data_IF_817382305999
#
_entry.id   IF_817382305999
#
_cell.length_a   1.000
_cell.length_b   1.000
_cell.length_c   1.000
_cell.angle_alpha   90.00
_cell.angle_beta   90.00
_cell.angle_gamma   90.00
#
_symmetry.space_group_name_H-M   'P 1'
#
loop_
_entity.id
_entity.type
_entity.pdbx_description
1 polymer ?
#
# COMPACT_ATOMS: atom_id res chain seq x y z
N UNK A 1 -13.46 -25.98 -16.86
CA UNK A 1 -12.38 -26.98 -15.93
C UNK A 1 -12.68 -27.23 -14.59
N UNK A 2 -13.31 -28.32 -14.99
CA UNK A 2 -13.65 -29.65 -13.68
C UNK A 2 -12.96 -29.35 -12.42
N UNK A 3 -13.64 -28.47 -11.70
CA UNK A 3 -13.02 -28.13 -10.27
C UNK A 3 -13.34 -29.88 -9.86
N UNK A 4 -12.61 -30.56 -9.51
CA UNK A 4 -12.28 -31.46 -8.54
C UNK A 4 -13.06 -30.79 -7.38
N UNK A 5 -14.04 -31.54 -6.97
CA UNK A 5 -14.91 -31.01 -5.81
C UNK A 5 -14.14 -31.19 -4.60
N UNK A 6 -13.66 -30.48 -3.87
CA UNK A 6 -13.10 -31.10 -2.27
C UNK A 6 -14.34 -31.70 -2.18
N UNK A 7 -13.30 -32.36 -0.71
CA UNK A 7 -14.66 -33.07 -0.07
C UNK A 7 -15.52 -32.44 0.87
N UNK A 8 -16.68 -32.43 0.91
CA UNK A 8 -17.52 -31.38 1.81
C UNK A 8 -16.95 -31.57 3.04
N UNK A 9 -16.58 -31.81 3.40
CA UNK A 9 -16.11 -32.41 5.11
C UNK A 9 -15.13 -31.46 5.05
N UNK A 10 -14.09 -31.14 4.53
CA UNK A 10 -13.18 -30.53 4.18
C UNK A 10 -13.30 -29.02 4.51
N UNK A 11 -14.30 -28.27 3.49
CA UNK A 11 -14.84 -26.91 2.97
C UNK A 11 -15.09 -26.62 4.53
N UNK A 12 -16.02 -27.74 5.43
CA UNK A 12 -17.13 -27.35 6.32
C UNK A 12 -15.89 -26.95 7.61
N UNK A 13 -14.85 -27.96 7.49
CA UNK A 13 -13.71 -27.62 8.57
C UNK A 13 -12.89 -26.43 8.52
N UNK A 14 -12.76 -26.07 7.15
CA UNK A 14 -11.38 -25.20 6.61
C UNK A 14 -12.24 -24.01 7.03
N UNK A 15 -13.97 -23.55 6.91
CA UNK A 15 -14.97 -22.29 7.12
C UNK A 15 -15.15 -22.32 8.71
N UNK A 16 -14.64 -23.42 9.11
CA UNK A 16 -14.76 -23.18 10.73
C UNK A 16 -13.95 -22.72 11.82
N UNK A 17 -12.79 -23.15 10.94
CA UNK A 17 -11.25 -22.94 11.26
C UNK A 17 -10.87 -21.40 11.21
N UNK A 18 -11.72 -20.57 9.76
CA UNK A 18 -11.61 -19.07 9.62
C UNK A 18 -12.68 -18.42 10.60
N UNK A 19 -13.60 -19.32 11.31
CA UNK A 19 -14.50 -18.16 12.23
C UNK A 19 -14.11 -17.06 12.72
N UNK A 20 -13.22 -17.80 14.02
CA UNK A 20 -12.30 -16.64 14.74
C UNK A 20 -11.88 -15.29 14.08
N UNK A 21 -11.06 -15.98 13.63
CA UNK A 21 -10.67 -14.85 12.55
C UNK A 21 -11.39 -13.59 11.71
N UNK A 22 -12.58 -14.35 11.47
CA UNK A 22 -13.50 -13.51 10.87
C UNK A 22 -14.29 -12.88 12.14
N UNK A 23 -14.94 -13.15 13.16
CA UNK A 23 -15.32 -12.73 14.00
C UNK A 23 -14.16 -11.40 14.74
N UNK A 24 -12.80 -11.69 14.70
CA UNK A 24 -12.47 -10.59 15.26
C UNK A 24 -11.74 -9.43 14.10
N UNK A 25 -11.58 -9.50 12.86
CA UNK A 25 -11.94 -8.57 11.91
C UNK A 25 -12.41 -7.97 11.32
N UNK A 26 -14.32 -8.30 11.34
CA UNK A 26 -15.54 -8.09 11.09
C UNK A 26 -15.67 -6.69 11.92
N UNK A 27 -15.89 -5.68 10.73
CA UNK A 27 -16.27 -4.72 10.66
C UNK A 27 -14.88 -3.89 11.11
N UNK A 28 -13.64 -4.44 10.67
CA UNK A 28 -12.39 -3.60 11.01
C UNK A 28 -12.09 -2.65 9.94
N UNK A 29 -11.00 -1.71 9.92
CA UNK A 29 -10.18 -1.39 8.28
C UNK A 29 -8.77 -1.99 8.41
N UNK A 30 -8.60 -2.45 6.56
CA UNK A 30 -7.49 -3.10 6.95
C UNK A 30 -7.58 -2.34 5.39
N UNK A 31 -5.71 -1.56 5.81
CA UNK A 31 -5.17 -0.48 4.42
C UNK A 31 -4.44 -1.47 3.73
N UNK A 32 -4.82 -2.09 2.22
CA UNK A 32 -3.78 -2.70 1.57
C UNK A 32 -2.64 -1.82 0.36
N UNK A 33 -1.52 -1.88 0.77
CA UNK A 33 -0.96 -1.52 -0.63
C UNK A 33 -0.57 -1.98 -1.39
N UNK A 34 -1.42 -2.03 -2.68
CA UNK A 34 -1.24 -3.26 -3.96
C UNK A 34 -0.07 -2.32 -5.02
N UNK A 35 1.01 -3.13 -5.12
CA UNK A 35 2.28 -2.78 -5.97
C UNK A 35 3.26 -3.44 -6.73
N UNK A 36 3.91 -3.11 -7.31
CA UNK A 36 5.28 -4.23 -7.35
C UNK A 36 4.69 -5.50 -8.33
N UNK A 37 5.39 -6.61 -8.36
CA UNK A 37 5.21 -7.58 -9.06
C UNK A 37 3.88 -8.64 -8.57
N UNK A 38 3.25 -8.49 -7.60
CA UNK A 38 1.82 -8.29 -7.64
C UNK A 38 0.56 -8.02 -8.73
N UNK A 39 1.25 -6.70 -9.23
CA UNK A 39 0.38 -5.85 -10.28
C UNK A 39 1.17 -6.53 -11.92
N UNK A 40 1.80 -7.57 -12.41
CA UNK A 40 2.45 -7.70 -13.15
C UNK A 40 2.23 -9.19 -14.13
N UNK A 41 1.71 -10.37 -12.91
CA UNK A 41 1.28 -11.61 -13.08
C UNK A 41 -0.04 -12.07 -13.24
N UNK A 42 -0.69 -12.31 -14.08
CA UNK A 42 -2.33 -12.50 -14.19
C UNK A 42 -3.09 -13.36 -13.09
N UNK A 43 -2.04 -14.40 -12.25
CA UNK A 43 -2.62 -15.51 -11.48
C UNK A 43 -2.40 -14.51 -10.57
N UNK A 44 -1.54 -13.83 -9.92
CA UNK A 44 -1.46 -12.74 -8.56
C UNK A 44 -2.18 -11.71 -8.96
N UNK A 45 -2.96 -11.32 -9.86
CA UNK A 45 -3.39 -10.15 -10.08
C UNK A 45 -4.90 -10.71 -9.89
N UNK A 46 -5.86 -11.64 -10.08
CA UNK A 46 -7.18 -12.47 -10.34
C UNK A 46 -7.00 -12.77 -8.70
N UNK A 47 -5.86 -13.26 -7.86
CA UNK A 47 -5.49 -13.42 -6.70
C UNK A 47 -5.92 -12.57 -5.83
N UNK A 48 -5.52 -11.29 -5.97
CA UNK A 48 -5.53 -10.08 -5.15
C UNK A 48 -6.89 -9.86 -5.45
N UNK A 49 -7.52 -9.64 -6.40
CA UNK A 49 -8.90 -9.30 -6.65
C UNK A 49 -9.55 -9.91 -5.73
N UNK A 50 -9.64 -11.22 -5.91
CA UNK A 50 -10.86 -12.26 -5.40
C UNK A 50 -10.45 -12.12 -3.73
N UNK A 51 -9.56 -11.61 -3.36
CA UNK A 51 -9.19 -11.60 -1.89
C UNK A 51 -9.48 -10.09 -1.22
N UNK A 52 -9.40 -9.38 -1.77
CA UNK A 52 -9.85 -8.19 -1.72
C UNK A 52 -11.80 -8.41 -1.51
N UNK A 53 -12.12 -8.80 -2.14
CA UNK A 53 -13.47 -9.41 -2.20
C UNK A 53 -14.45 -10.22 -1.31
N UNK A 54 -13.55 -10.83 -0.77
CA UNK A 54 -13.64 -12.18 -0.22
C UNK A 54 -13.02 -11.71 1.55
N UNK A 55 -12.22 -10.58 1.28
CA UNK A 55 -12.56 -9.64 2.79
C UNK A 55 -13.41 -8.78 2.94
N UNK A 56 -14.23 -8.19 2.14
CA UNK A 56 -15.08 -7.24 2.22
C UNK A 56 -16.86 -8.12 2.42
N UNK A 57 -16.68 -9.68 1.59
CA UNK A 57 -17.60 -10.36 2.03
C UNK A 57 -18.07 -10.89 3.45
N UNK A 58 -16.42 -11.03 4.32
CA UNK A 58 -16.85 -11.38 5.27
C UNK A 58 -17.30 -10.05 6.22
N UNK A 59 -17.38 -8.99 5.66
CA UNK A 59 -17.33 -7.97 6.85
C UNK A 59 -15.91 -6.76 7.37
N UNK A 60 -15.32 -7.53 6.50
CA UNK A 60 -13.72 -6.71 6.89
C UNK A 60 -14.27 -5.69 5.61
N UNK A 61 -13.52 -4.31 5.93
CA UNK A 61 -13.73 -3.12 5.10
C UNK A 61 -12.18 -2.85 4.57
N UNK A 62 -12.11 -3.20 3.46
CA UNK A 62 -10.52 -3.06 2.95
C UNK A 62 -10.50 -1.93 2.22
N UNK A 63 -9.74 -1.38 2.09
CA UNK A 63 -9.13 -0.04 1.52
C UNK A 63 -7.66 -0.27 0.89
N UNK A 64 -7.64 -0.29 -0.98
CA UNK A 64 -6.51 -0.51 -1.65
C UNK A 64 -5.95 0.87 -1.86
N UNK A 65 -4.70 0.82 -1.53
CA UNK A 65 -3.99 2.28 -2.08
C UNK A 65 -3.11 1.48 -3.61
N UNK A 66 -3.07 2.20 -4.58
CA UNK A 66 -1.61 1.37 -5.52
C UNK A 66 -0.87 2.33 -5.90
N UNK A 67 0.54 1.39 -6.49
CA UNK A 67 1.23 1.89 -6.83
C UNK A 67 1.41 2.16 -8.54
N UNK A 68 1.91 2.34 -9.11
CA UNK A 68 1.70 2.11 -10.85
C UNK A 68 3.44 2.73 -11.66
N UNK A 69 4.66 2.71 -11.00
CA UNK A 69 5.29 3.53 -11.49
C UNK A 69 5.89 2.75 -12.36
N UNK A 70 5.88 1.24 -13.02
CA UNK A 70 6.67 0.70 -14.31
C UNK A 70 5.29 1.23 -15.05
N UNK A 71 4.24 1.76 -14.96
CA UNK A 71 2.95 1.70 -15.64
C UNK A 71 3.26 3.39 -16.05
N UNK A 72 4.25 4.24 -15.45
CA UNK A 72 4.01 5.80 -15.63
C UNK A 72 5.65 5.61 -16.38
N UNK A 73 6.54 5.15 -15.90
CA UNK A 73 7.81 4.38 -16.70
C UNK A 73 7.24 4.42 -18.29
N UNK A 74 6.53 3.26 -18.67
CA UNK A 74 5.95 2.75 -20.12
C UNK A 74 5.75 4.14 -20.24
N UNK A 75 4.73 4.66 -20.40
CA UNK A 75 4.45 5.64 -20.65
C UNK A 75 5.00 7.17 -20.86
N UNK A 76 5.66 7.16 -20.19
CA UNK A 76 6.37 8.53 -20.25
C UNK A 76 7.88 8.03 -21.82
N UNK A 77 8.23 6.34 -21.71
CA UNK A 77 9.00 6.48 -22.42
C UNK A 77 8.29 6.31 -24.07
N UNK A 78 7.11 5.70 -23.82
CA UNK A 78 5.89 6.03 -25.41
C UNK A 78 5.97 7.39 -25.80
N UNK A 79 5.98 8.42 -25.05
CA UNK A 79 5.94 9.72 -25.10
C UNK A 79 7.03 10.62 -25.40
N UNK A 80 8.68 9.71 -25.16
CA UNK A 80 9.43 10.38 -25.38
C UNK A 80 10.13 11.81 -24.50
N UNK A 81 9.47 11.22 -23.27
CA UNK A 81 9.62 12.15 -22.12
C UNK A 81 10.61 11.00 -20.71
N UNK A 82 11.64 12.13 -20.73
CA UNK A 82 13.18 11.78 -19.90
C UNK A 82 12.45 11.42 -18.48
N UNK A 83 13.02 10.35 -17.70
CA UNK A 83 12.54 9.72 -16.32
C UNK A 83 14.01 10.16 -15.86
N UNK A 84 13.89 10.53 -14.91
CA UNK A 84 14.66 10.88 -14.10
C UNK A 84 14.17 10.20 -12.37
N UNK A 85 15.18 9.92 -11.27
CA UNK A 85 15.25 9.75 -10.01
C UNK A 85 15.83 10.35 -9.02
N UNK A 86 15.71 10.76 -8.03
CA UNK A 86 16.20 11.19 -6.80
C UNK A 86 15.61 11.02 -5.23
N UNK A 87 17.02 9.52 -4.63
CA UNK A 87 16.58 9.02 -3.57
C UNK A 87 15.24 8.10 -4.27
N UNK A 88 15.28 7.59 -5.03
CA UNK A 88 13.88 6.32 -5.51
C UNK A 88 12.75 7.07 -5.28
N UNK A 89 12.68 8.38 -5.69
CA UNK A 89 11.29 9.30 -6.02
C UNK A 89 12.02 9.76 -7.75
N UNK A 90 10.76 9.44 -8.49
CA UNK A 90 10.76 10.60 -9.51
C UNK A 90 10.52 11.56 -9.55
N UNK A 91 11.80 12.38 -10.45
CA UNK A 91 11.61 14.00 -10.88
C UNK A 91 10.54 14.22 -11.53
N UNK A 92 9.40 14.62 -11.14
CA UNK A 92 7.76 14.97 -11.49
C UNK A 92 8.03 16.51 -11.75
N UNK A 93 7.93 17.06 -13.00
CA UNK A 93 7.83 18.39 -13.70
C UNK A 93 6.35 18.22 -13.90
N UNK A 94 5.71 19.57 -14.69
CA UNK A 94 4.41 19.65 -14.91
C UNK A 94 4.37 18.86 -16.19
N UNK A 95 4.90 18.48 -16.74
CA UNK A 95 4.80 17.22 -17.95
C UNK A 95 4.56 15.70 -17.45
N UNK A 96 5.72 15.68 -16.89
CA UNK A 96 5.79 14.05 -16.32
C UNK A 96 4.38 14.11 -15.37
N UNK A 97 3.77 15.30 -14.47
CA UNK A 97 2.96 15.22 -13.43
C UNK A 97 1.53 14.73 -14.52
N UNK A 98 1.16 15.34 -16.02
CA UNK A 98 0.16 14.58 -15.94
C UNK A 98 0.46 13.33 -16.87
N UNK A 99 1.13 13.17 -16.99
CA UNK A 99 1.46 11.61 -17.19
C UNK A 99 0.81 10.69 -15.90
N UNK A 100 1.33 11.12 -14.80
CA UNK A 100 1.18 10.51 -13.63
C UNK A 100 -0.01 10.32 -13.21
N UNK A 101 -1.14 11.58 -13.50
CA UNK A 101 -2.64 11.53 -13.20
C UNK A 101 -3.25 10.60 -14.05
N UNK A 102 -2.98 10.58 -15.83
CA UNK A 102 -3.38 9.76 -16.34
C UNK A 102 -3.25 8.00 -16.40
N UNK A 103 -1.60 7.63 -16.16
CA UNK A 103 -1.81 6.38 -15.26
C UNK A 103 -2.67 6.28 -14.00
N UNK A 104 -2.13 6.79 -13.07
CA UNK A 104 -2.31 6.61 -11.87
C UNK A 104 -3.55 6.69 -11.92
N UNK A 105 -4.33 7.51 -11.92
CA UNK A 105 -5.58 7.48 -11.99
C UNK A 105 -7.00 7.46 -13.07
N UNK A 106 -6.48 7.09 -13.98
CA UNK A 106 -7.02 6.52 -15.16
C UNK A 106 -7.09 5.23 -15.24
N UNK A 107 -5.76 4.64 -15.43
CA UNK A 107 -5.06 3.16 -16.38
C UNK A 107 -5.26 2.51 -15.34
N UNK A 108 -4.39 2.78 -13.86
CA UNK A 108 -3.95 1.57 -13.10
C UNK A 108 -5.07 2.00 -12.48
N UNK A 109 -5.84 2.93 -11.63
CA UNK A 109 -6.68 2.76 -10.81
C UNK A 109 -8.17 1.64 -11.28
N UNK A 110 -8.74 2.42 -12.87
CA UNK A 110 -9.75 1.52 -13.24
C UNK A 110 -9.45 0.09 -13.73
N UNK A 111 -8.08 0.09 -14.11
CA UNK A 111 -8.02 -1.65 -14.54
C UNK A 111 -8.29 -2.36 -12.80
N UNK A 112 -7.58 -1.73 -11.62
CA UNK A 112 -7.54 -2.27 -10.48
C UNK A 112 -9.23 -2.82 -9.96
N UNK A 113 -9.90 -1.40 -10.24
CA UNK A 113 -11.63 -1.49 -9.77
C UNK A 113 -12.41 -2.35 -10.37
N UNK A 114 -12.15 -2.46 -12.24
CA UNK A 114 -13.13 -3.00 -12.85
C UNK A 114 -12.40 -4.92 -12.32
N UNK A 115 -11.34 -5.16 -12.41
CA UNK A 115 -10.55 -6.49 -11.73
C UNK A 115 -11.36 -6.89 -10.77
N UNK A 116 -11.91 -6.21 -9.81
CA UNK A 116 -12.69 -6.57 -7.76
C UNK A 116 -14.00 -6.34 -8.73
N UNK A 117 -14.78 -5.51 -9.84
CA UNK A 117 -15.73 -5.92 -9.72
C UNK A 117 -16.04 -7.19 -10.50
N UNK A 118 -15.40 -7.19 -11.63
CA UNK A 118 -15.40 -8.76 -12.04
C UNK A 118 -15.20 -9.59 -11.13
N UNK A 119 -14.68 -9.75 -9.72
CA UNK A 119 -14.92 -10.40 -9.22
C UNK A 119 -15.87 -10.70 -7.97
N UNK A 120 -17.28 -9.63 -8.22
CA UNK A 120 -18.08 -9.95 -7.35
C UNK A 120 -18.16 -8.88 -6.84
N UNK A 121 -16.97 -7.89 -6.75
CA UNK A 121 -17.37 -7.01 -5.44
C UNK A 121 -17.53 -5.75 -5.89
N UNK A 122 -17.77 -4.50 -5.02
CA UNK A 122 -18.43 -3.22 -5.46
C UNK A 122 -17.10 -2.34 -5.23
N UNK A 123 -16.44 -2.04 -6.21
CA UNK A 123 -15.63 -1.18 -6.05
C UNK A 123 -15.25 0.03 -6.84
N UNK A 124 -14.62 1.58 -5.99
CA UNK A 124 -14.66 2.63 -6.68
C UNK A 124 -13.16 3.22 -6.38
N UNK A 125 -13.12 3.80 -7.39
CA UNK A 125 -11.49 4.63 -7.60
C UNK A 125 -11.47 5.87 -7.76
N UNK A 126 -11.01 6.22 -6.83
CA UNK A 126 -10.62 7.50 -6.37
C UNK A 126 -9.13 8.36 -6.50
N UNK A 127 -8.71 9.31 -6.62
CA UNK A 127 -7.30 9.91 -6.51
C UNK A 127 -7.59 11.11 -5.41
N UNK A 128 -6.52 11.44 -4.33
CA UNK A 128 -6.60 12.40 -3.12
C UNK A 128 -7.54 13.56 -3.83
N UNK A 129 -7.60 14.65 -4.86
CA UNK A 129 -8.15 15.28 -5.41
C UNK A 129 -9.42 14.99 -5.15
N UNK A 130 -9.91 14.06 -5.42
CA UNK A 130 -11.74 13.90 -5.07
C UNK A 130 -11.89 14.18 -3.45
N UNK A 131 -13.19 14.75 -3.46
CA UNK A 131 -13.08 15.66 -2.04
C UNK A 131 -12.26 16.16 -1.44
N UNK A 132 -10.98 16.52 -2.37
CA UNK A 132 -9.75 17.17 -1.91
C UNK A 132 -9.38 16.22 -0.32
N UNK A 133 -9.15 14.87 -0.47
CA UNK A 133 -9.43 13.76 0.83
C UNK A 133 -7.95 13.60 1.03
N UNK A 134 -7.15 13.66 -0.13
CA UNK A 134 -5.51 13.80 0.58
C UNK A 134 -4.56 15.46 0.59
N UNK A 135 -4.71 15.98 1.12
CA UNK A 135 -4.36 17.32 0.98
C UNK A 135 -2.67 17.44 1.37
N UNK A 136 -1.69 17.73 0.43
CA UNK A 136 -0.07 17.36 0.24
C UNK A 136 0.50 18.91 -0.28
N UNK A 137 1.26 18.58 0.41
CA UNK A 137 2.42 19.82 -0.07
C UNK A 137 3.70 19.60 -0.82
N UNK A 138 4.54 20.12 -1.72
CA UNK A 138 5.72 19.81 -2.26
C UNK A 138 6.63 19.38 -1.22
N UNK A 139 7.27 18.31 -1.59
CA UNK A 139 8.54 17.41 -0.92
C UNK A 139 9.55 18.30 -0.81
N UNK A 140 10.44 18.15 0.21
CA UNK A 140 11.78 18.92 -0.44
C UNK A 140 12.69 17.93 0.14
N UNK A 141 13.50 17.73 -1.23
CA UNK A 141 15.07 16.89 -0.54
C UNK A 141 15.68 18.00 -0.67
N UNK A 142 16.30 17.24 0.66
CA UNK A 142 17.49 18.04 1.67
C UNK A 142 19.04 16.80 1.07
N UNK A 143 19.68 17.71 0.23
CA UNK A 143 21.41 16.69 -0.11
C UNK A 143 22.27 17.19 0.86
N UNK A 144 22.88 17.00 1.48
CA UNK A 144 23.88 17.24 2.28
C UNK A 144 25.16 16.34 2.10
N UNK A 145 26.43 16.81 1.78
CA UNK A 145 27.71 15.88 1.06
C UNK A 145 28.70 16.81 2.85
N UNK A 146 29.68 15.98 3.08
CA UNK A 146 30.84 16.53 4.16
C UNK A 146 31.14 17.85 3.55
N UNK A 147 31.47 17.74 2.77
CA UNK A 147 32.08 18.80 1.92
C UNK A 147 31.40 20.61 1.93
N UNK A 148 30.00 20.11 1.89
CA UNK A 148 29.21 21.39 2.42
C UNK A 148 28.54 21.91 3.30
N UNK A 149 29.16 23.81 3.36
CA UNK A 149 28.59 24.29 4.65
C UNK A 149 27.05 24.39 4.59
N UNK A 150 26.21 24.38 3.92
CA UNK A 150 24.70 24.11 4.06
C UNK A 150 24.17 22.61 3.16
N UNK A 151 23.21 22.97 3.86
CA UNK A 151 22.87 21.45 2.67
C UNK A 151 21.80 22.25 1.60
N UNK A 152 21.68 21.38 0.39
CA UNK A 152 21.59 21.84 -0.73
C UNK A 152 19.85 21.25 -1.16
N UNK A 153 19.02 22.26 -1.22
CA UNK A 153 17.65 21.79 -1.81
C UNK A 153 17.79 21.56 -2.96
N UNK A 154 17.35 19.97 -3.49
CA UNK A 154 17.05 19.72 -4.41
C UNK A 154 15.85 19.69 -5.19
N UNK A 155 15.22 20.62 -6.30
CA UNK A 155 13.87 20.84 -6.51
C UNK A 155 13.50 19.30 -7.28
N UNK A 156 12.64 18.81 -6.70
CA UNK A 156 12.47 17.34 -7.66
C UNK A 156 10.95 17.50 -8.27
N UNK A 157 10.30 18.57 -8.54
CA UNK A 157 9.15 19.11 -8.73
C UNK A 157 7.88 18.46 -8.55
N UNK A 158 6.77 18.12 -8.55
CA UNK A 158 5.13 18.06 -8.21
C UNK A 158 5.60 16.90 -7.45
N UNK A 159 6.23 16.42 -6.73
CA UNK A 159 6.51 15.43 -5.82
C UNK A 159 5.73 15.90 -4.59
N UNK A 160 5.12 15.02 -3.55
CA UNK A 160 4.22 15.53 -2.71
C UNK A 160 4.95 14.66 -1.41
N UNK A 161 4.48 15.61 -0.38
CA UNK A 161 3.84 14.26 0.98
C UNK A 161 2.79 15.15 1.50
N UNK A 162 1.86 14.27 2.10
CA UNK A 162 1.20 14.24 2.74
C UNK A 162 0.68 15.22 3.75
N UNK A 163 0.09 16.19 3.57
CA UNK A 163 -0.34 17.08 4.82
C UNK A 163 -1.43 16.67 5.68
N UNK A 164 -2.49 16.25 5.26
CA UNK A 164 -3.57 15.54 5.98
C UNK A 164 -4.31 14.48 5.22
N UNK A 165 -5.20 13.94 5.67
CA UNK A 165 -5.92 12.80 5.08
C UNK A 165 -7.62 13.47 5.98
N UNK A 166 -8.69 13.61 4.94
CA UNK A 166 -9.87 13.76 5.05
C UNK A 166 -10.66 11.95 4.88
N UNK A 167 -11.26 11.14 5.73
CA UNK A 167 -11.66 10.01 5.80
C UNK A 167 -13.37 9.81 5.54
N UNK A 168 -13.68 11.10 5.40
CA UNK A 168 -15.78 10.78 5.35
C UNK A 168 -15.79 10.53 4.03
N UNK A 169 -15.08 10.52 2.87
CA UNK A 169 -15.39 10.22 1.70
C UNK A 169 -15.35 8.23 1.69
N UNK A 170 -13.95 7.59 2.33
CA UNK A 170 -13.74 6.14 2.36
C UNK A 170 -14.62 5.97 3.45
N UNK A 171 -14.79 6.65 4.42
CA UNK A 171 -15.81 6.08 5.68
C UNK A 171 -17.43 6.11 4.50
N UNK A 172 -17.93 7.02 4.45
CA UNK A 172 -19.32 7.06 3.73
C UNK A 172 -19.18 5.48 2.39
N UNK A 173 -17.99 5.50 2.02
CA UNK A 173 -18.03 4.38 0.96
C UNK A 173 -18.11 2.91 1.80
N UNK A 174 -17.61 2.95 2.52
CA UNK A 174 -17.36 1.57 3.32
C UNK A 174 -18.69 1.20 3.84
N UNK A 175 -19.52 1.99 4.35
CA UNK A 175 -20.42 1.82 5.04
C UNK A 175 -21.46 1.33 3.90
N UNK A 176 -21.49 1.62 2.58
CA UNK A 176 -22.12 1.39 1.51
C UNK A 176 -21.92 0.50 0.78
N UNK A 177 -21.16 -0.98 1.49
CA UNK A 177 -20.71 -1.38 1.46
C UNK A 177 -19.45 -1.44 -0.65
N UNK A 178 -19.17 -0.33 -0.60
CA UNK A 178 -18.29 -0.30 -1.42
C UNK A 178 -16.64 -0.25 -0.87
N UNK A 179 -15.45 -0.79 -2.07
CA UNK A 179 -14.54 -0.88 -1.39
C UNK A 179 -13.38 0.51 -2.55
N UNK A 180 -12.67 1.57 -1.39
CA UNK A 180 -12.23 2.15 -2.11
C UNK A 180 -10.91 1.65 -2.90
N UNK A 181 -10.56 2.34 -3.33
CA UNK A 181 -9.25 1.90 -4.93
C UNK A 181 -8.49 3.44 -4.28
N UNK A 182 -7.24 3.79 -4.39
CA UNK A 182 -7.19 5.05 -4.01
C UNK A 182 -5.86 5.21 -4.60
N UNK A 183 -5.63 5.99 -5.55
CA UNK A 183 -4.64 6.28 -6.37
C UNK A 183 -3.79 7.30 -6.08
N UNK A 184 -2.34 7.41 -5.43
CA UNK A 184 -1.67 8.27 -4.24
C UNK A 184 -0.85 9.60 -5.22
N UNK A 185 -2.62 10.54 -5.43
CA UNK A 185 -2.14 11.68 -5.97
C UNK A 185 -2.85 12.59 -4.60
N UNK A 186 -1.95 13.25 -4.49
CA UNK A 186 -2.49 14.95 -3.46
C UNK A 186 -3.04 15.77 -3.72
N UNK A 187 -3.67 17.14 -3.92
CA UNK A 187 -3.54 18.15 -4.31
C UNK A 187 -3.33 19.40 -2.78
N UNK A 188 -2.85 20.44 -3.17
CA UNK A 188 -2.54 21.59 -1.89
C UNK A 188 -4.16 22.98 -2.13
N UNK A 189 -3.99 23.31 -1.62
CA UNK A 189 -5.26 24.75 -1.17
C UNK A 189 -5.06 25.45 -2.65
N UNK A 190 -4.05 25.32 -3.32
CA UNK A 190 -4.36 25.97 -4.92
C UNK A 190 -4.47 25.27 -6.05
N UNK A 191 -4.57 23.95 -5.72
CA UNK A 191 -5.00 23.14 -6.78
C UNK A 191 -4.05 22.28 -7.62
N UNK A 192 -2.76 22.35 -6.91
CA UNK A 192 -2.07 22.01 -7.45
C UNK A 192 -1.80 20.10 -7.34
N UNK A 193 -1.28 19.52 -8.10
CA UNK A 193 -1.47 17.93 -8.01
C UNK A 193 -0.05 17.42 -7.79
N UNK A 194 0.05 16.57 -6.80
CA UNK A 194 1.65 15.96 -6.71
C UNK A 194 1.82 14.76 -6.38
N UNK A 195 2.61 14.05 -6.96
CA UNK A 195 2.62 12.49 -7.25
C UNK A 195 3.26 12.03 -5.57
N UNK A 196 2.65 10.99 -4.79
CA UNK A 196 2.98 10.60 -3.97
C UNK A 196 3.56 9.31 -3.92
N UNK A 197 4.64 8.95 -2.82
CA UNK A 197 4.80 7.69 -2.63
C UNK A 197 3.56 6.60 -2.13
N UNK A 198 3.29 5.89 -2.95
CA UNK A 198 2.14 4.71 -2.24
C UNK A 198 2.11 4.20 -0.98
N UNK A 199 3.08 3.94 -0.54
CA UNK A 199 3.50 3.37 0.66
C UNK A 199 3.05 4.15 1.73
N UNK A 200 3.42 5.43 1.75
CA UNK A 200 3.37 6.68 2.38
C UNK A 200 1.91 6.93 2.55
N UNK A 201 1.04 7.11 1.37
CA UNK A 201 -0.38 7.03 1.46
C UNK A 201 -0.97 5.92 1.84
N UNK A 202 -0.24 5.21 1.87
CA UNK A 202 -1.79 4.01 2.79
C UNK A 202 -0.54 3.81 4.07
N UNK A 203 0.43 4.14 4.46
CA UNK A 203 0.27 4.45 5.69
C UNK A 203 -0.23 5.53 6.36
N UNK A 204 -0.05 6.50 5.63
CA UNK A 204 -1.13 7.99 6.28
C UNK A 204 -2.82 7.43 6.55
N UNK A 205 -2.77 6.93 5.38
CA UNK A 205 -4.34 6.70 5.52
C UNK A 205 -4.80 5.41 6.43
N UNK A 206 -4.06 4.52 6.70
CA UNK A 206 -4.22 3.53 7.75
C UNK A 206 -4.16 4.44 9.64
N UNK A 207 -2.88 5.29 9.57
CA UNK A 207 -3.15 5.82 10.94
C UNK A 207 -4.73 6.85 10.90
N UNK A 208 -5.23 7.87 9.68
CA UNK A 208 -6.38 8.66 9.45
C UNK A 208 -7.42 7.89 9.96
N UNK A 209 -7.48 6.68 9.32
CA UNK A 209 -8.61 5.52 9.60
C UNK A 209 -8.75 4.77 10.80
N UNK A 210 -7.87 4.98 11.58
CA UNK A 210 -7.58 3.95 12.78
C UNK A 210 -7.78 2.54 12.51
N UNK A 211 -7.14 2.36 11.25
CA UNK A 211 -6.51 0.84 11.07
C UNK A 211 -6.37 -0.62 11.84
N UNK A 212 -7.06 -1.55 11.49
CA UNK A 212 -6.34 -2.89 12.17
C UNK A 212 -5.21 -2.79 12.00
N UNK A 213 -4.98 -2.76 10.43
CA UNK A 213 -3.92 -3.35 9.68
C UNK A 213 -3.71 -2.53 8.42
N UNK A 214 -2.43 -2.40 8.61
CA UNK A 214 -1.98 -1.98 7.17
C UNK A 214 -0.66 -2.97 6.64
N UNK A 215 -1.19 -3.44 5.17
CA UNK A 215 -0.46 -4.30 4.90
C UNK A 215 0.22 -3.85 3.88
N UNK A 216 1.71 -3.63 3.32
CA UNK A 216 2.20 -3.52 2.45
C UNK A 216 2.97 -4.38 1.49
N UNK A 217 2.76 -4.61 0.41
CA UNK A 217 3.16 -6.16 -0.27
C UNK A 217 4.03 -5.22 -1.65
N UNK A 218 4.99 -6.11 -1.16
CA UNK A 218 6.51 -5.82 -1.92
C UNK A 218 7.10 -7.06 -2.75
N UNK A 219 8.26 -6.90 -3.60
CA UNK A 219 8.69 -8.20 -4.28
C UNK A 219 10.20 -8.79 -3.40
N UNK A 220 9.31 -8.77 -1.69
CA UNK A 220 10.40 -9.50 -0.74
C UNK A 220 9.72 -10.46 0.34
N UNK A 221 10.89 -11.45 0.59
CA UNK A 221 9.55 -12.36 1.42
C UNK A 221 9.41 -11.41 2.95
N UNK A 222 10.28 -10.35 3.10
CA UNK A 222 9.91 -9.61 4.26
C UNK A 222 11.12 -8.99 5.09
N UNK A 223 10.98 -8.74 6.20
CA UNK A 223 12.39 -7.82 6.43
C UNK A 223 13.48 -9.08 7.14
N UNK A 224 14.88 -9.14 6.27
CA UNK A 224 15.81 -9.94 6.81
C UNK A 224 16.97 -9.67 7.36
N UNK A 225 17.41 -10.42 8.29
CA UNK A 225 18.01 -10.18 9.55
C UNK A 225 19.62 -10.50 8.50
N UNK A 226 20.53 -10.19 9.27
CA UNK A 226 22.18 -10.35 8.37
C UNK A 226 22.31 -11.63 8.20
N UNK A 227 21.82 -13.05 8.37
CA UNK A 227 21.62 -14.61 7.63
C UNK A 227 20.65 -14.61 6.68
N UNK A 228 20.18 -13.66 6.26
CA UNK A 228 18.94 -14.00 5.38
C UNK A 228 17.88 -14.56 5.45
N UNK A 229 17.41 -14.54 6.81
CA UNK A 229 16.59 -15.44 7.70
C UNK A 229 14.86 -14.03 7.76
N UNK A 230 13.52 -14.42 7.47
CA UNK A 230 13.00 -13.49 7.79
C UNK A 230 12.63 -13.37 9.02
N UNK A 231 12.48 -11.85 9.51
CA UNK A 231 12.28 -11.60 10.83
C UNK A 231 10.94 -11.33 10.96
N UNK A 232 9.95 -12.33 11.42
CA UNK A 232 8.57 -12.24 12.16
C UNK A 232 8.10 -12.01 13.36
N UNK A 233 7.64 -10.92 13.29
CA UNK A 233 6.62 -10.32 14.63
C UNK A 233 7.82 -9.42 15.64
N UNK A 234 8.02 -8.20 15.13
CA UNK A 234 9.28 -7.53 15.48
C UNK A 234 8.04 -6.27 16.18
N UNK A 235 8.71 -6.14 17.41
CA UNK A 235 7.49 -4.69 17.95
C UNK A 235 8.56 -2.89 17.42
N UNK A 236 7.77 -1.92 18.03
CA UNK A 236 8.53 -0.66 16.83
C UNK A 236 9.99 -0.21 17.88
N UNK A 237 10.26 -0.79 18.94
CA UNK A 237 11.07 -1.26 19.55
C UNK A 237 12.45 -1.87 19.02
N UNK A 238 12.09 -2.84 18.80
CA UNK A 238 13.02 -3.57 17.99
C UNK A 238 13.36 -3.51 16.47
N UNK A 239 12.52 -2.72 15.68
CA UNK A 239 12.55 -1.99 14.44
C UNK A 239 13.58 -0.81 14.38
N UNK A 240 13.53 -0.04 15.68
CA UNK A 240 14.55 1.41 15.41
C UNK A 240 15.49 0.50 15.63
N UNK A 241 15.74 -0.78 16.52
CA UNK A 241 17.51 -1.03 16.99
C UNK A 241 17.96 -1.59 15.49
N UNK A 242 17.02 -2.40 14.59
CA UNK A 242 17.52 -2.73 13.59
C UNK A 242 17.83 -1.70 12.82
N UNK A 243 17.31 -0.17 12.39
CA UNK A 243 17.57 0.40 11.91
C UNK A 243 18.78 1.17 12.47
N UNK A 244 19.11 1.32 13.83
CA UNK A 244 20.23 2.08 14.22
C UNK A 244 21.49 1.09 13.97
N UNK A 245 21.48 -0.28 14.70
CA UNK A 245 22.57 -0.70 14.42
C UNK A 245 22.98 -1.27 12.98
N UNK A 246 22.26 -1.10 11.55
CA UNK A 246 22.36 -0.87 10.19
C UNK A 246 22.03 -1.88 9.78
N UNK A 247 21.49 -3.29 10.56
CA UNK A 247 20.83 -4.08 9.74
C UNK A 247 19.68 -4.09 8.74
N UNK A 248 19.00 -3.17 8.70
CA UNK A 248 18.14 -2.19 7.82
C UNK A 248 18.56 -1.26 7.07
N UNK A 249 18.72 -1.38 5.97
CA UNK A 249 19.56 -0.30 5.20
C UNK A 249 18.75 -0.27 3.39
N UNK A 250 19.29 0.45 3.33
CA UNK A 250 18.52 0.85 1.49
C UNK A 250 17.61 0.61 1.14
N UNK A 251 17.17 0.37 0.03
CA UNK A 251 15.62 0.21 -0.44
C UNK A 251 14.60 -0.43 0.78
N UNK A 252 14.98 -0.80 1.49
CA UNK A 252 13.96 -1.24 2.31
C UNK A 252 13.66 -0.01 3.64
N UNK A 253 14.41 0.73 3.86
CA UNK A 253 14.78 1.47 4.84
C UNK A 253 13.02 2.49 4.52
N UNK A 254 12.85 3.21 3.61
CA UNK A 254 11.41 4.17 3.45
C UNK A 254 10.41 2.79 4.29
N UNK A 255 10.28 2.06 3.14
CA UNK A 255 9.14 0.83 3.17
C UNK A 255 9.09 0.49 5.17
N UNK A 256 10.18 0.36 5.76
CA UNK A 256 10.31 -0.05 7.40
C UNK A 256 9.47 0.89 7.85
N UNK A 257 10.50 2.27 7.26
CA UNK A 257 9.88 3.34 8.40
C UNK A 257 8.31 4.07 8.17
N UNK A 258 7.85 3.65 6.80
CA UNK A 258 5.97 3.61 6.57
C UNK A 258 5.62 2.96 7.68
N UNK A 259 5.87 1.55 8.10
CA UNK A 259 5.36 1.15 8.60
C UNK A 259 5.41 1.01 10.41
N UNK A 260 6.50 1.34 10.64
CA UNK A 260 6.75 1.59 11.95
C UNK A 260 6.51 3.10 12.61
N UNK A 261 6.44 4.42 11.50
CA UNK A 261 5.05 5.27 11.66
C UNK A 261 4.10 5.11 11.83
N UNK A 262 3.09 4.09 10.65
CA UNK A 262 1.62 4.00 11.05
C UNK A 262 1.53 3.12 11.84
N UNK A 263 2.41 2.20 12.94
CA UNK A 263 2.33 1.58 14.00
C UNK A 263 2.24 2.81 15.14
N UNK A 264 3.50 3.56 15.47
CA UNK A 264 3.50 4.90 16.04
C UNK A 264 2.48 5.60 15.80
N UNK A 265 1.85 5.89 15.45
CA UNK A 265 0.28 6.57 14.87
C UNK A 265 -0.80 5.94 15.22
N UNK A 266 -0.57 4.78 15.40
CA UNK A 266 -1.91 4.31 16.24
C UNK A 266 -2.24 3.24 15.61
N UNK A 267 -1.86 2.46 14.23
CA UNK A 267 -2.24 1.48 13.52
C UNK A 267 -1.91 0.22 14.34
N UNK A 268 -3.14 -0.11 14.21
CA UNK A 268 -2.81 -1.95 15.41
C UNK A 268 -1.69 -2.66 15.03
N UNK A 269 -1.33 -2.68 13.80
CA UNK A 269 -0.35 -3.29 13.33
C UNK A 269 0.33 -3.30 11.91
N UNK A 270 1.34 -3.20 11.47
CA UNK A 270 1.78 -2.97 9.87
C UNK A 270 2.67 -4.12 9.32
N UNK A 271 2.26 -4.93 8.17
CA UNK A 271 2.84 -6.05 7.78
C UNK A 271 3.38 -5.93 6.20
N UNK A 272 4.59 -6.25 6.02
CA UNK A 272 5.45 -6.17 4.89
C UNK A 272 5.30 -7.68 4.44
N UNK A 273 4.71 -7.85 3.33
CA UNK A 273 4.40 -9.53 2.93
C UNK A 273 4.89 -9.20 1.36
N UNK A 274 5.21 -10.65 1.08
CA UNK A 274 5.63 -10.94 0.12
C UNK A 274 4.30 -11.22 -1.15
N UNK A 275 4.29 -9.80 -2.36
CA UNK A 275 3.06 -10.01 -3.38
C UNK A 275 3.18 -10.82 -4.49
N UNK A 276 4.38 -11.79 -4.40
CA UNK A 276 4.50 -12.56 -5.25
C UNK A 276 3.93 -14.11 -4.75
N UNK A 277 3.29 -14.24 -3.72
CA UNK A 277 2.41 -15.26 -2.93
C UNK A 277 1.32 -15.36 -3.17
N UNK A 278 0.91 -16.31 -3.85
CA UNK A 278 -0.41 -16.40 -3.81
C UNK A 278 -1.38 -16.05 -2.70
N UNK A 279 -2.68 -15.15 -2.37
CA UNK A 279 -3.45 -15.19 -1.16
C UNK A 279 -2.47 -14.70 -0.23
N UNK A 280 -1.56 -14.53 -0.46
CA UNK A 280 -0.59 -13.57 1.04
C UNK A 280 -1.89 -12.59 2.04
N UNK A 281 -2.53 -11.71 1.33
CA UNK A 281 -3.18 -11.00 2.22
C UNK A 281 -4.11 -12.06 2.92
N UNK A 282 -4.86 -12.97 2.78
CA UNK A 282 -6.02 -13.75 3.10
C UNK A 282 -5.07 -15.04 4.57
N UNK A 283 -3.47 -14.91 3.87
CA UNK A 283 -2.92 -15.90 4.66
C UNK A 283 -2.74 -15.40 6.01
N UNK A 284 -2.25 -13.78 5.74
CA UNK A 284 -1.85 -12.99 6.99
C UNK A 284 -2.99 -12.64 8.20
N UNK A 285 -4.45 -12.80 7.40
CA UNK A 285 -5.90 -12.32 8.18
C UNK A 285 -6.62 -13.13 8.43
N UNK A 286 -6.60 -14.83 7.86
CA UNK A 286 -6.84 -15.46 8.63
C UNK A 286 -6.04 -17.11 8.80
N UNK A 287 -4.82 -17.04 9.23
CA UNK A 287 -3.89 -17.93 9.32
C UNK A 287 -2.72 -17.68 10.57
N UNK A 288 -2.25 -18.40 11.02
CA UNK A 288 -1.33 -18.27 12.12
C UNK A 288 0.39 -18.85 11.33
N UNK A 289 -0.16 -18.75 10.13
CA UNK A 289 1.46 -19.17 9.36
C UNK A 289 2.42 -17.62 8.99
N UNK A 290 1.94 -16.85 9.02
CA UNK A 290 2.23 -15.32 8.29
C UNK A 290 3.12 -15.54 7.29
N UNK A 291 2.96 -14.35 6.57
CA UNK A 291 3.78 -14.91 4.92
C UNK A 291 5.00 -13.67 4.72
N UNK A 292 5.28 -12.69 6.51
CA UNK A 292 6.33 -11.72 5.96
C UNK A 292 6.59 -11.05 7.56
N UNK A 293 6.68 -9.85 7.17
CA UNK A 293 7.05 -9.26 8.57
C UNK A 293 5.89 -8.76 9.39
N UNK A 294 5.44 -8.99 11.14
CA UNK A 294 4.78 -8.34 11.28
C UNK A 294 5.07 -7.43 12.56
N UNK A 295 4.66 -5.95 12.62
CA UNK A 295 5.41 -4.85 13.16
C UNK A 295 4.06 -4.20 14.14
N UNK A 296 4.24 -4.23 15.25
CA UNK A 296 3.47 -4.12 16.36
C UNK A 296 4.31 -2.61 17.53
N UNK A 297 3.03 -2.46 17.79
CA UNK A 297 3.77 -1.66 19.41
C UNK A 297 3.84 -2.35 20.37
N UNK A 298 4.63 -2.68 21.21
CA UNK A 298 4.81 -2.94 22.55
C UNK A 298 3.72 -2.95 23.55
N UNK A 299 3.06 -3.63 23.52
CA UNK A 299 1.59 -3.64 24.63
C UNK A 299 2.06 -3.16 25.94
#
# INVERSE_FOLDING_TARGET
>A
MSSASRDPQVVVEVLSEALPYIQQFSGKTVVVKYGGNAMTEDTLIDSFARNIVLMKEVGINPVVVHGGGPQIGSLLEKLNIESRFVNGMRVTDSQTMDVVEMVLGGLVNKSIVNLINQSGGKAIGLTGKDGAQIRARQLKVEHQSPEMTAPEIIDIGXVGEVESISTDLIEMLAARDFIPVIAPIGVDDKGNSYNINADLVAGKLAEALNAEKLMLLTNVAGLMNSEGKVLTGLTTAQVDGLIADGTIYGGMLPKIRCALDAVKGGVNSAHIIDGRVPHAVLLEIFTNAGVGTLITDAG
#
